data_IF_797768886065
#
_entry.id   IF_797768886065
#
_cell.length_a   1.000
_cell.length_b   1.000
_cell.length_c   1.000
_cell.angle_alpha   90.00
_cell.angle_beta   90.00
_cell.angle_gamma   90.00
#
_symmetry.space_group_name_H-M   'P 1'
#
loop_
_entity.id
_entity.type
_entity.pdbx_description
1 polymer ?
#
# COMPACT_ATOMS: atom_id res chain seq x y z
N UNK A 1 10.33 20.28 -27.11
CA UNK A 1 9.87 18.89 -27.78
C UNK A 1 10.44 17.62 -26.57
N UNK A 2 11.65 18.01 -26.36
CA UNK A 2 12.83 17.08 -25.86
C UNK A 2 12.43 17.19 -23.81
N UNK A 3 12.22 18.28 -23.35
CA UNK A 3 11.82 18.46 -21.91
C UNK A 3 10.34 17.83 -21.98
N UNK A 4 9.46 17.60 -22.15
CA UNK A 4 8.28 17.37 -22.64
C UNK A 4 7.79 15.52 -21.95
N UNK A 5 8.84 14.98 -22.76
CA UNK A 5 8.55 13.43 -22.88
C UNK A 5 9.55 13.18 -21.44
N UNK A 6 10.94 13.84 -21.31
CA UNK A 6 11.17 13.34 -20.08
C UNK A 6 11.19 13.89 -19.02
N UNK A 7 9.90 14.62 -18.57
CA UNK A 7 9.56 14.88 -17.44
C UNK A 7 8.43 13.97 -17.59
N UNK A 8 7.68 13.25 -18.24
CA UNK A 8 6.76 12.49 -18.21
C UNK A 8 7.63 10.40 -17.79
N UNK A 9 8.94 10.76 -18.49
CA UNK A 9 9.21 8.99 -18.13
C UNK A 9 9.53 9.38 -16.81
N UNK A 10 10.42 10.37 -16.20
CA UNK A 10 10.67 10.91 -14.86
C UNK A 10 9.50 10.40 -13.60
N UNK A 11 8.36 11.54 -13.84
CA UNK A 11 7.42 10.50 -12.87
C UNK A 11 6.70 9.35 -13.38
N UNK A 12 6.85 8.77 -14.43
CA UNK A 12 6.53 7.01 -13.95
C UNK A 12 7.41 6.78 -13.73
N UNK A 13 8.52 6.78 -13.88
CA UNK A 13 9.83 6.17 -13.00
C UNK A 13 9.76 6.26 -11.39
N UNK A 14 9.88 7.40 -11.53
CA UNK A 14 9.33 7.81 -9.85
C UNK A 14 8.11 6.87 -9.26
N UNK A 15 6.73 7.36 -9.66
CA UNK A 15 5.65 6.51 -9.58
C UNK A 15 5.94 4.86 -9.56
N UNK A 16 6.25 4.08 -10.70
CA UNK A 16 6.70 2.71 -10.38
C UNK A 16 7.74 2.29 -9.33
N UNK A 17 8.77 3.03 -9.33
CA UNK A 17 9.61 2.72 -7.64
C UNK A 17 8.88 2.95 -6.48
N UNK A 18 8.46 4.33 -6.37
CA UNK A 18 7.65 4.44 -5.28
C UNK A 18 6.81 2.85 -5.27
N UNK A 19 5.87 2.68 -5.63
CA UNK A 19 4.80 1.68 -5.77
C UNK A 19 5.47 0.47 -5.38
N UNK A 20 6.65 -0.19 -6.04
CA UNK A 20 7.44 -1.07 -5.90
C UNK A 20 7.77 -0.84 -4.67
N UNK A 21 8.50 -0.32 -4.09
CA UNK A 21 9.22 -0.06 -2.58
C UNK A 21 7.88 -0.18 -1.63
N UNK A 22 6.74 0.22 -1.76
CA UNK A 22 5.70 0.51 -0.71
C UNK A 22 4.90 -0.47 -0.56
N UNK A 23 4.30 -1.31 -2.20
CA UNK A 23 3.80 -2.61 -2.31
C UNK A 23 4.12 -3.74 -1.82
N UNK A 24 5.87 -4.07 -1.80
CA UNK A 24 6.88 -4.92 -2.15
C UNK A 24 6.86 -4.74 -0.70
N UNK A 25 6.68 -3.89 0.13
CA UNK A 25 7.32 -4.04 1.06
C UNK A 25 6.69 -4.45 2.10
N UNK A 26 4.76 -4.04 1.53
CA UNK A 26 3.65 -4.99 2.20
C UNK A 26 3.91 -6.26 2.05
N UNK A 27 4.28 -6.93 0.71
CA UNK A 27 4.60 -8.01 0.33
C UNK A 27 5.37 -8.72 1.15
N UNK A 28 6.48 -8.28 1.33
CA UNK A 28 7.50 -9.03 2.32
C UNK A 28 6.91 -8.74 3.91
N UNK A 29 6.44 -7.19 4.26
CA UNK A 29 5.88 -7.94 5.16
C UNK A 29 4.54 -9.32 5.74
N UNK A 30 4.01 -9.21 4.59
CA UNK A 30 2.72 -10.48 5.03
C UNK A 30 3.12 -11.79 4.69
N UNK A 31 4.07 -12.06 3.30
CA UNK A 31 4.56 -13.22 3.14
C UNK A 31 5.69 -13.70 3.99
N UNK A 32 6.76 -12.93 4.62
CA UNK A 32 7.95 -13.54 5.14
C UNK A 32 8.16 -13.17 6.81
N UNK A 33 7.73 -11.84 6.96
CA UNK A 33 7.65 -11.47 8.45
C UNK A 33 6.71 -11.60 9.26
N UNK A 34 5.90 -11.99 9.09
CA UNK A 34 4.35 -11.97 10.01
C UNK A 34 4.66 -13.40 10.06
N UNK A 35 4.74 -14.22 8.76
CA UNK A 35 4.85 -16.03 9.36
C UNK A 35 6.15 -16.58 10.16
N UNK A 36 7.29 -15.47 9.77
CA UNK A 36 8.73 -15.57 10.97
C UNK A 36 8.49 -15.18 12.44
N UNK A 37 7.74 -14.24 12.23
CA UNK A 37 7.33 -13.71 13.85
C UNK A 37 6.66 -14.91 14.55
N UNK A 38 5.12 -15.14 13.83
CA UNK A 38 4.44 -16.26 14.32
C UNK A 38 5.23 -17.57 14.26
N UNK A 39 5.91 -18.17 13.68
CA UNK A 39 7.34 -19.09 14.22
C UNK A 39 7.61 -19.55 15.31
N UNK A 40 8.46 -17.74 15.22
CA UNK A 40 10.11 -17.34 16.46
C UNK A 40 9.20 -17.31 17.74
N UNK A 41 8.12 -16.72 17.75
CA UNK A 41 7.89 -15.97 19.42
C UNK A 41 6.33 -16.76 19.37
N UNK A 42 6.52 -16.75 20.98
CA UNK A 42 5.54 -16.61 21.90
C UNK A 42 4.12 -15.86 21.41
N UNK A 43 2.77 -16.22 21.71
CA UNK A 43 1.96 -15.36 21.47
C UNK A 43 1.94 -14.18 21.94
N UNK A 44 2.86 -13.42 23.15
CA UNK A 44 2.67 -12.64 23.97
C UNK A 44 3.24 -11.75 23.28
N UNK A 45 4.14 -12.09 22.78
CA UNK A 45 6.00 -11.59 22.18
C UNK A 45 5.76 -10.92 21.17
N UNK A 46 4.39 -11.66 20.18
CA UNK A 46 4.94 -11.40 18.20
C UNK A 46 4.39 -9.87 18.11
N UNK A 47 2.88 -9.42 18.64
CA UNK A 47 2.84 -7.97 18.24
C UNK A 47 3.87 -7.14 19.25
N UNK A 48 4.80 -7.41 20.37
CA UNK A 48 5.67 -6.28 20.06
C UNK A 48 6.80 -6.33 19.32
N UNK A 49 6.91 -8.02 18.53
CA UNK A 49 8.34 -7.77 17.79
C UNK A 49 7.78 -7.19 16.78
N UNK A 50 6.44 -7.23 16.15
CA UNK A 50 5.96 -6.77 14.93
C UNK A 50 6.15 -5.33 14.75
N UNK A 51 6.05 -4.19 15.95
CA UNK A 51 6.08 -2.98 16.28
C UNK A 51 7.35 -2.43 16.55
N UNK A 52 8.35 -2.89 16.48
CA UNK A 52 9.79 -2.71 16.19
C UNK A 52 10.16 -2.72 14.75
N UNK A 53 9.62 -3.49 13.71
CA UNK A 53 9.78 -3.37 12.35
C UNK A 53 8.48 -2.57 11.47
N UNK A 54 7.46 -2.46 11.82
CA UNK A 54 6.21 -1.61 11.25
C UNK A 54 6.48 -0.46 11.64
N UNK A 55 7.35 0.30 12.77
CA UNK A 55 7.64 1.78 12.48
C UNK A 55 8.55 1.96 11.81
N UNK A 56 9.81 1.18 11.40
CA UNK A 56 10.31 1.89 10.34
C UNK A 56 10.27 1.16 9.12
N UNK A 57 9.26 0.03 8.59
CA UNK A 57 8.47 0.38 7.18
C UNK A 57 7.45 1.57 7.36
N UNK A 58 7.00 1.99 8.36
CA UNK A 58 5.56 2.90 8.05
C UNK A 58 5.68 4.07 7.75
N UNK A 59 7.43 4.65 8.25
CA UNK A 59 8.30 5.83 8.06
C UNK A 59 8.12 5.55 6.32
N UNK A 60 9.24 4.40 5.63
CA UNK A 60 9.18 4.55 4.12
C UNK A 60 7.84 4.46 3.44
N UNK A 61 7.12 3.68 4.33
CA UNK A 61 5.89 3.95 3.62
C UNK A 61 4.75 5.40 3.34
N UNK A 62 5.22 6.13 4.30
CA UNK A 62 4.69 7.19 3.95
C UNK A 62 5.09 8.03 3.08
N UNK A 63 6.73 7.87 3.28
CA UNK A 63 7.28 8.62 1.85
C UNK A 63 6.89 8.04 0.52
N UNK A 64 6.87 6.76 0.69
CA UNK A 64 6.80 6.26 -0.62
C UNK A 64 5.30 6.22 -1.16
N UNK A 65 4.47 6.38 -0.05
CA UNK A 65 3.00 6.42 -0.59
C UNK A 65 2.47 7.95 -1.32
N UNK A 66 3.22 8.84 -0.22
CA UNK A 66 3.46 10.41 -0.96
C UNK A 66 3.97 10.37 -2.06
N UNK A 67 4.75 10.20 -2.64
CA UNK A 67 5.68 10.18 -3.98
C UNK A 67 4.48 9.05 -4.81
N UNK A 68 4.27 7.99 -4.52
CA UNK A 68 3.15 7.80 -5.40
C UNK A 68 1.68 8.54 -5.54
N UNK A 69 0.99 8.91 -4.90
CA UNK A 69 0.16 9.94 -4.82
C UNK A 69 0.71 11.07 -5.79
N UNK A 70 1.66 12.07 -5.43
CA UNK A 70 2.31 12.98 -6.31
C UNK A 70 2.80 12.93 -7.07
N UNK A 71 3.19 11.88 -7.60
CA UNK A 71 3.49 11.21 -9.07
C UNK A 71 2.43 11.28 -9.92
N UNK A 72 1.65 9.97 -9.45
CA UNK A 72 0.08 9.94 -10.03
C UNK A 72 -0.66 11.27 -10.15
N UNK A 73 -0.69 12.25 -9.74
CA UNK A 73 -1.63 13.21 -9.56
C UNK A 73 -0.59 14.11 -10.87
N UNK A 74 0.77 13.86 -10.68
CA UNK A 74 0.90 15.10 -11.73
C UNK A 74 1.04 14.47 -13.14
N UNK A 75 0.65 12.73 -13.19
CA UNK A 75 0.77 12.75 -14.51
C UNK A 75 -0.66 12.58 -15.16
N UNK A 76 -1.86 12.54 -13.70
CA UNK A 76 -2.61 12.82 -14.36
C UNK A 76 -3.22 13.99 -14.60
N UNK A 77 -2.75 15.08 -14.18
CA UNK A 77 -2.77 16.59 -14.60
C UNK A 77 -1.74 16.86 -16.05
N UNK A 78 -0.99 15.85 -16.43
CA UNK A 78 -0.10 16.64 -17.45
C UNK A 78 -0.41 15.74 -18.47
N UNK A 79 -1.06 14.36 -18.48
CA UNK A 79 -1.79 13.77 -19.91
C UNK A 79 -3.07 14.23 -19.70
N UNK A 80 -3.75 14.87 -19.10
CA UNK A 80 -5.54 14.62 -18.89
C UNK A 80 -6.13 13.67 -18.82
N UNK A 81 -6.04 13.49 -18.11
CA UNK A 81 -6.79 11.54 -18.10
C UNK A 81 -7.74 11.39 -16.97
N UNK A 82 -8.77 12.62 -17.11
CA UNK A 82 -9.70 12.82 -16.19
C UNK A 82 -10.80 12.29 -16.88
N UNK A 83 -10.78 11.96 -18.06
CA UNK A 83 -12.23 11.16 -18.91
C UNK A 83 -12.33 10.32 -18.63
N UNK A 84 -10.87 9.40 -18.54
CA UNK A 84 -10.78 7.85 -18.36
C UNK A 84 -11.84 7.63 -16.59
N UNK A 85 -11.99 8.11 -15.93
CA UNK A 85 -12.69 8.35 -15.07
C UNK A 85 -14.32 8.00 -14.94
N UNK A 86 -14.78 8.43 -16.42
CA UNK A 86 -16.20 8.54 -16.45
C UNK A 86 -16.48 7.08 -17.65
N UNK A 87 -15.44 6.49 -17.65
CA UNK A 87 -15.51 4.87 -18.54
C UNK A 87 -15.34 3.61 -17.37
N UNK A 88 -16.17 2.80 -17.51
CA UNK A 88 -15.98 1.33 -16.19
C UNK A 88 -14.75 0.53 -16.84
N UNK A 89 -14.42 0.49 -18.16
CA UNK A 89 -13.15 0.08 -18.88
C UNK A 89 -12.07 0.52 -17.98
N UNK A 90 -11.95 1.71 -17.26
CA UNK A 90 -10.60 1.99 -16.63
C UNK A 90 -11.25 1.80 -15.50
N UNK A 91 -11.62 0.76 -14.90
CA UNK A 91 -11.94 0.21 -12.80
C UNK A 91 -10.67 0.29 -12.45
N UNK A 92 -9.35 0.29 -13.02
CA UNK A 92 -8.13 -0.32 -12.29
C UNK A 92 -8.22 1.71 -11.87
N UNK A 93 -8.34 2.29 -12.31
CA UNK A 93 -7.61 3.55 -12.23
C UNK A 93 -8.70 4.27 -10.47
N UNK A 94 -10.17 3.77 -10.86
CA UNK A 94 -10.61 3.89 -9.51
C UNK A 94 -9.95 2.78 -8.54
N UNK A 95 -9.29 1.85 -8.67
CA UNK A 95 -8.90 0.66 -7.76
C UNK A 95 -7.69 1.49 -6.89
N UNK A 96 -6.78 1.86 -7.61
CA UNK A 96 -5.53 2.77 -7.64
C UNK A 96 -5.85 3.38 -6.71
N UNK A 97 -6.68 4.79 -6.76
CA UNK A 97 -6.97 5.43 -5.94
C UNK A 97 -7.57 5.38 -4.45
N UNK A 98 -8.78 4.40 -4.49
CA UNK A 98 -8.69 3.52 -3.15
C UNK A 98 -8.16 2.91 -2.58
N UNK A 99 -7.45 2.08 -3.47
CA UNK A 99 -6.05 1.26 -2.97
C UNK A 99 -5.39 2.56 -1.88
N UNK A 100 -5.08 3.52 -2.61
CA UNK A 100 -3.71 4.38 -2.11
C UNK A 100 -4.09 5.05 -1.23
N UNK A 101 -5.93 5.80 -0.95
CA UNK A 101 -6.57 6.67 0.19
C UNK A 101 -6.27 5.51 1.41
N UNK A 102 -6.97 4.39 1.36
CA UNK A 102 -7.07 3.72 2.01
C UNK A 102 -5.48 3.46 3.24
N UNK A 103 -4.53 3.38 2.58
CA UNK A 103 -3.34 3.17 2.89
C UNK A 103 -3.04 4.83 3.17
N UNK A 104 -3.06 5.54 2.91
CA UNK A 104 -2.78 7.06 3.52
C UNK A 104 -3.54 7.32 4.56
N UNK A 105 -4.94 7.24 4.53
CA UNK A 105 -5.75 7.06 6.27
C UNK A 105 -5.50 6.13 6.98
N UNK A 106 -5.15 5.24 6.74
CA UNK A 106 -4.27 4.29 7.67
C UNK A 106 -2.69 4.60 8.60
N UNK A 107 -1.76 5.19 7.19
CA UNK A 107 -0.70 5.71 7.55
C UNK A 107 -0.66 6.61 8.75
N UNK A 108 -1.17 8.11 7.76
CA UNK A 108 -1.08 9.21 8.62
C UNK A 108 -2.44 9.76 9.72
N UNK A 109 -3.06 8.76 9.50
CA UNK A 109 -4.19 9.12 10.03
C UNK A 109 -4.79 7.89 11.63
N UNK A 110 -4.91 6.98 10.80
CA UNK A 110 -4.97 5.50 11.47
C UNK A 110 -4.08 4.63 12.55
N UNK A 111 -3.13 4.74 12.22
CA UNK A 111 -1.17 4.48 12.87
C UNK A 111 -1.18 5.48 13.98
N UNK A 112 -1.55 6.84 13.90
CA UNK A 112 -0.83 7.93 14.58
C UNK A 112 -2.13 8.31 15.76
N UNK A 113 -3.22 7.77 15.75
CA UNK A 113 -4.28 8.67 16.37
C UNK A 113 -4.60 7.18 17.27
N UNK A 114 -4.68 6.33 17.09
CA UNK A 114 -5.48 5.10 17.70
C UNK A 114 -5.64 3.66 17.30
N UNK A 115 -4.57 3.53 16.32
CA UNK A 115 -4.63 2.16 15.99
C UNK A 115 -3.30 1.37 16.54
N UNK A 116 -2.32 2.10 17.36
CA UNK A 116 -1.52 1.41 18.25
C UNK A 116 -2.19 1.00 19.84
N UNK A 117 -2.96 2.18 19.89
CA UNK A 117 -3.66 1.90 21.08
C UNK A 117 -4.41 0.68 21.46
N UNK A 118 -5.37 0.76 20.03
CA UNK A 118 -6.40 0.02 20.51
C UNK A 118 -5.96 -1.61 20.45
N UNK A 119 -4.21 -1.96 19.51
CA UNK A 119 -3.99 -2.89 19.03
C UNK A 119 -3.41 -3.73 20.07
N UNK A 120 -2.61 -2.63 21.28
CA UNK A 120 -1.70 -2.80 22.38
C UNK A 120 -2.77 -3.45 23.60
N UNK A 121 -4.10 -2.15 23.78
CA UNK A 121 -5.67 -3.44 24.41
C UNK A 121 -5.73 -4.18 24.12
N UNK A 122 -6.39 -4.02 23.03
CA UNK A 122 -6.65 -6.36 22.66
C UNK A 122 -5.77 -7.49 23.03
N UNK A 123 -4.19 -6.63 22.76
CA UNK A 123 -3.63 -7.84 23.10
C UNK A 123 -3.06 -8.05 24.50
N UNK A 124 -3.54 -7.16 25.09
CA UNK A 124 -3.31 -7.76 26.45
C UNK A 124 -4.15 -9.16 26.78
N UNK A 125 -5.69 -8.62 26.28
CA UNK A 125 -6.32 -9.92 27.08
C UNK A 125 -6.30 -10.87 25.65
N UNK A 126 -6.52 -10.93 24.43
CA UNK A 126 -5.94 -11.61 23.17
C UNK A 126 -5.38 -11.72 22.51
N UNK A 127 -4.07 -12.29 22.90
CA UNK A 127 -2.79 -11.84 22.27
C UNK A 127 -2.41 -12.81 20.79
N UNK A 128 -2.69 -13.88 20.46
CA UNK A 128 -2.84 -14.63 19.47
C UNK A 128 -3.84 -14.19 18.64
N UNK A 129 -5.54 -13.68 18.80
CA UNK A 129 -6.07 -13.51 17.79
C UNK A 129 -6.00 -11.95 17.33
N UNK A 130 -5.61 -11.07 18.11
CA UNK A 130 -5.11 -9.91 17.64
C UNK A 130 -3.64 -9.94 16.81
N UNK A 131 -3.33 -10.55 16.83
CA UNK A 131 -1.88 -11.16 15.67
C UNK A 131 -2.46 -11.62 14.91
N UNK A 132 -3.75 -12.69 14.76
CA UNK A 132 -4.36 -13.17 13.34
C UNK A 132 -4.90 -11.83 12.72
N UNK A 133 -5.26 -11.08 13.48
CA UNK A 133 -6.21 -9.92 12.92
C UNK A 133 -5.58 -9.20 12.03
N UNK A 134 -4.07 -8.72 12.28
CA UNK A 134 -3.06 -8.00 11.76
C UNK A 134 -2.68 -8.69 10.63
N UNK A 135 -2.69 -10.04 11.05
CA UNK A 135 -1.98 -10.88 9.46
C UNK A 135 -3.09 -10.78 8.38
N UNK A 136 -4.22 -11.07 8.93
CA UNK A 136 -5.52 -11.41 7.84
C UNK A 136 -5.38 -9.89 7.21
N UNK A 137 -5.80 -8.53 7.67
CA UNK A 137 -5.53 -7.32 7.55
C UNK A 137 -4.15 -7.27 6.33
N UNK A 138 -3.05 -7.73 6.46
CA UNK A 138 -2.24 -7.53 6.11
C UNK A 138 -2.51 -8.27 4.82
N UNK A 139 -2.89 -9.70 4.44
CA UNK A 139 -3.19 -10.21 3.33
C UNK A 139 -4.15 -9.89 2.80
N UNK A 140 -5.24 -9.10 3.29
CA UNK A 140 -6.80 -8.66 2.48
C UNK A 140 -5.76 -7.41 1.27
N UNK A 141 -4.87 -6.20 2.19
CA UNK A 141 -4.62 -5.01 1.71
C UNK A 141 -3.37 -5.38 0.61
N UNK A 142 -2.78 -6.63 0.69
CA UNK A 142 -1.46 -7.13 -0.28
C UNK A 142 -2.33 -7.76 -1.46
N UNK A 143 -3.50 -8.39 -1.28
CA UNK A 143 -4.45 -8.95 -2.13
C UNK A 143 -5.02 -8.04 -3.39
N UNK A 144 -5.68 -6.53 -2.31
CA UNK A 144 -6.45 -5.99 -3.33
C UNK A 144 -5.56 -5.48 -4.06
N UNK A 145 -4.40 -4.55 -3.08
CA UNK A 145 -3.07 -3.78 -4.10
C UNK A 145 -2.77 -4.86 -5.56
N UNK A 146 -2.19 -6.00 -5.36
CA UNK A 146 -2.28 -6.93 -6.20
C UNK A 146 -2.80 -7.22 -7.55
N UNK A 147 -4.52 -7.44 -7.51
CA UNK A 147 -5.50 -7.36 -8.24
C UNK A 147 -5.55 -5.62 -9.23
N UNK A 148 -5.09 -4.96 -8.22
CA UNK A 148 -5.14 -3.44 -8.49
C UNK A 148 -3.81 -3.36 -9.59
N UNK A 149 -3.07 -4.28 -8.93
CA UNK A 149 -1.64 -3.34 -10.21
C UNK A 149 -1.86 -4.33 -11.18
N UNK A 150 -2.53 -5.62 -11.16
CA UNK A 150 -2.74 -6.49 -12.66
C UNK A 150 -3.72 -5.79 -13.63
N UNK A 151 -4.65 -5.02 -12.83
CA UNK A 151 -5.85 -4.86 -13.33
C UNK A 151 -4.50 -3.25 -14.11
N UNK A 152 -4.21 -2.30 -13.51
CA UNK A 152 -3.39 -1.41 -14.03
C UNK A 152 -2.65 -1.36 -15.27
N UNK A 153 -1.86 -3.00 -15.00
CA UNK A 153 -0.39 -3.75 -16.43
C UNK A 153 -1.59 -3.67 -17.23
N UNK A 154 -2.37 -4.91 -17.39
CA UNK A 154 -3.81 -5.33 -18.41
C UNK A 154 -4.04 -4.01 -18.76
N UNK A 155 -4.77 -3.45 -18.24
CA UNK A 155 -5.88 -2.24 -18.98
C UNK A 155 -4.41 -1.04 -19.43
N UNK A 156 -3.07 -0.85 -19.21
CA UNK A 156 -1.85 -0.38 -19.80
C UNK A 156 -1.77 -0.63 -21.36
N UNK A 157 -1.71 -2.13 -21.82
CA UNK A 157 -2.20 -2.79 -22.67
C UNK A 157 -3.18 -3.26 -23.26
N UNK A 158 -4.07 -2.47 -23.14
CA UNK A 158 -5.30 -2.48 -23.95
C UNK A 158 -6.26 -3.57 -23.92
N UNK A 159 -5.99 -4.57 -22.43
CA UNK A 159 -6.74 -5.19 -22.11
C UNK A 159 -8.16 -4.50 -21.04
N UNK A 160 -9.08 -3.85 -21.98
CA UNK A 160 -10.08 -3.41 -21.67
C UNK A 160 -11.35 -4.38 -21.29
N UNK A 161 -11.58 -4.64 -19.87
CA UNK A 161 -12.62 -5.70 -19.61
C UNK A 161 -14.10 -4.63 -19.16
#
# INVERSE_FOLDING_TARGET
>A
MVDIMDDAAIARAVHLLAVVLWIGGVGFVTTVLLPAIRRLKASEERLACFDIFERRFSRQARITTGLTGLSGLYMLVRFDLWDRFRFAGFWWMHAMIVVWLLFTAMLFAGEPLFLHRWLAARAREKPGATFRLVEWLHRLLLLVSAITILGAVAGSHGFVM
#
